data_IF_658147251403
#
_entry.id   IF_658147251403
#
_cell.length_a   1.000
_cell.length_b   1.000
_cell.length_c   1.000
_cell.angle_alpha   90.00
_cell.angle_beta   90.00
_cell.angle_gamma   90.00
#
_symmetry.space_group_name_H-M   'P 1'
#
loop_
_entity.id
_entity.type
_entity.pdbx_description
1 polymer ?
#
# COMPACT_ATOMS: atom_id res chain seq x y z
N UNK A 1 9.69 -18.34 -14.68
CA UNK A 1 8.67 -17.12 -13.77
C UNK A 1 7.76 -17.56 -13.63
N UNK A 2 7.34 -17.61 -12.20
CA UNK A 2 5.90 -18.25 -11.64
C UNK A 2 5.08 -17.14 -11.91
N UNK A 3 4.39 -17.00 -12.75
CA UNK A 3 3.14 -15.98 -13.13
C UNK A 3 2.51 -15.21 -11.60
N UNK A 4 2.55 -16.35 -10.83
CA UNK A 4 1.69 -15.36 -9.35
C UNK A 4 3.12 -14.69 -8.69
N UNK A 5 3.99 -15.30 -8.75
CA UNK A 5 5.02 -13.96 -8.69
C UNK A 5 5.54 -12.30 -8.99
N UNK A 6 4.41 -12.18 -9.95
CA UNK A 6 4.53 -10.52 -11.16
C UNK A 6 4.48 -10.09 -10.01
N UNK A 7 5.59 -8.85 -9.71
CA UNK A 7 4.88 -7.54 -9.51
C UNK A 7 3.97 -6.46 -10.20
N UNK A 8 3.11 -6.34 -9.20
CA UNK A 8 1.98 -5.21 -9.80
C UNK A 8 2.92 -3.76 -10.58
N UNK A 9 3.60 -3.57 -9.69
CA UNK A 9 4.21 -2.23 -9.77
C UNK A 9 5.96 -2.07 -10.67
N UNK A 10 6.61 -3.42 -10.59
CA UNK A 10 7.62 -3.46 -11.69
C UNK A 10 7.14 -4.09 -12.60
N UNK A 11 5.95 -4.26 -13.21
CA UNK A 11 5.23 -4.47 -14.41
C UNK A 11 4.75 -3.42 -14.95
N UNK A 12 4.75 -1.97 -14.45
CA UNK A 12 3.74 -1.13 -14.81
C UNK A 12 2.43 -0.34 -14.36
N UNK A 13 2.37 -1.37 -12.71
CA UNK A 13 1.42 -0.41 -12.19
C UNK A 13 1.69 0.61 -11.73
N UNK A 14 0.65 1.34 -11.02
CA UNK A 14 0.41 2.82 -10.58
C UNK A 14 -0.78 2.91 -9.35
N UNK A 15 -0.53 4.35 -8.51
CA UNK A 15 -1.72 4.03 -7.57
C UNK A 15 -3.18 3.83 -8.46
N UNK A 16 -3.19 4.48 -9.35
CA UNK A 16 -4.50 4.71 -10.11
C UNK A 16 -4.41 3.73 -10.41
N UNK A 17 -4.17 2.84 -11.48
CA UNK A 17 -4.47 1.38 -11.79
C UNK A 17 -4.46 0.52 -10.56
N UNK A 18 -4.13 0.72 -9.17
CA UNK A 18 -4.25 -0.19 -8.48
C UNK A 18 -5.61 -0.11 -7.77
N UNK A 19 -6.14 1.68 -7.64
CA UNK A 19 -7.34 1.76 -7.11
C UNK A 19 -8.50 1.18 -7.91
N UNK A 20 -8.32 1.10 -9.61
CA UNK A 20 -9.11 0.67 -10.98
C UNK A 20 -9.23 -0.95 -10.49
N UNK A 21 -8.05 -1.20 -9.91
CA UNK A 21 -7.42 -2.88 -10.07
C UNK A 21 -8.50 -3.38 -8.27
N UNK A 22 -8.51 -2.35 -7.62
CA UNK A 22 -9.28 -3.00 -6.28
C UNK A 22 -10.32 -2.70 -6.41
N UNK A 23 -11.31 -1.73 -7.30
CA UNK A 23 -12.65 -1.88 -7.37
C UNK A 23 -13.34 -3.04 -8.35
N UNK A 24 -12.36 -3.35 -9.35
CA UNK A 24 -13.09 -4.65 -9.89
C UNK A 24 -12.78 -5.85 -9.61
N UNK A 25 -11.69 -6.35 -8.55
CA UNK A 25 -11.32 -7.30 -7.83
C UNK A 25 -13.14 -7.46 -7.06
N UNK A 26 -12.83 -6.09 -5.96
CA UNK A 26 -14.42 -6.15 -5.19
C UNK A 26 -15.81 -6.75 -5.70
N UNK A 27 -15.64 -6.39 -7.43
CA UNK A 27 -16.90 -6.69 -7.76
C UNK A 27 -17.18 -8.28 -8.22
N UNK A 28 -15.92 -8.62 -7.90
CA UNK A 28 -15.83 -9.65 -8.89
C UNK A 28 -15.81 -11.18 -7.44
N UNK A 29 -15.03 -11.08 -6.57
CA UNK A 29 -15.25 -11.62 -5.63
C UNK A 29 -16.32 -11.22 -4.29
N UNK A 30 -16.92 -10.47 -4.52
CA UNK A 30 -18.22 -9.92 -3.37
C UNK A 30 -17.75 -9.54 -1.99
N UNK A 31 -16.36 -8.85 -2.18
CA UNK A 31 -15.83 -8.90 -0.74
C UNK A 31 -15.02 -7.21 -1.29
N UNK A 32 -15.01 -6.40 0.07
CA UNK A 32 -14.35 -5.48 -0.27
C UNK A 32 -12.89 -5.86 -0.23
N UNK A 33 -12.03 -5.26 -1.46
CA UNK A 33 -10.76 -5.37 -1.88
C UNK A 33 -10.25 -3.64 -1.55
N UNK A 34 -9.34 -3.20 -1.26
CA UNK A 34 -9.13 -1.75 -0.94
C UNK A 34 -7.92 -1.50 -1.87
N UNK A 35 -7.77 -0.38 -2.44
CA UNK A 35 -6.17 -0.23 -3.10
C UNK A 35 -5.15 -0.21 -2.14
N UNK A 36 -5.17 -0.12 -0.96
CA UNK A 36 -3.74 -0.23 0.32
C UNK A 36 -4.02 -1.60 0.06
N UNK A 37 -4.81 -2.79 0.48
CA UNK A 37 -4.31 -4.39 -0.27
C UNK A 37 -3.73 -4.45 -1.33
N UNK A 38 -3.48 -3.58 -2.34
CA UNK A 38 -2.86 -4.22 -3.54
C UNK A 38 -1.56 -3.36 -3.47
N UNK A 39 -1.32 -2.59 -2.77
CA UNK A 39 -0.26 -1.53 -2.67
C UNK A 39 0.95 -2.47 -1.66
N UNK A 40 0.41 -2.84 -0.61
CA UNK A 40 1.49 -3.85 0.24
C UNK A 40 1.48 -5.46 0.02
N UNK A 41 0.63 -6.09 -1.15
CA UNK A 41 0.29 -7.11 -1.67
C UNK A 41 0.64 -7.05 -3.01
N UNK A 42 1.74 -6.60 -3.83
CA UNK A 42 1.99 -6.06 -4.72
C UNK A 42 2.14 -7.36 -5.54
N UNK A 43 1.93 -8.98 -5.49
CA UNK A 43 1.94 -9.80 -6.28
C UNK A 43 0.26 -10.50 -6.12
N UNK A 44 0.57 -11.51 -7.61
CA UNK A 44 -0.62 -12.26 -7.74
C UNK A 44 -0.87 -13.34 -6.19
N UNK A 45 0.31 -14.20 -6.02
CA UNK A 45 0.15 -14.84 -4.93
C UNK A 45 0.05 -14.00 -3.48
N UNK A 46 0.70 -12.84 -3.21
CA UNK A 46 0.02 -12.28 -2.19
C UNK A 46 -0.78 -11.33 -1.90
N UNK A 47 -2.05 -10.91 -2.81
CA UNK A 47 -3.03 -10.30 -2.58
C UNK A 47 -4.25 -11.49 -2.72
N UNK A 48 -3.95 -12.45 -3.42
CA UNK A 48 -5.10 -14.11 -3.24
C UNK A 48 -5.03 -14.17 -1.81
N UNK A 49 -4.08 -14.41 -0.85
CA UNK A 49 -3.91 -14.78 0.29
C UNK A 49 -4.59 -13.41 0.82
N UNK A 50 -4.64 -12.12 0.92
CA UNK A 50 -5.09 -11.44 1.72
C UNK A 50 -6.56 -11.01 1.58
N UNK A 51 -6.98 -11.69 0.21
CA UNK A 51 -8.18 -12.07 -0.07
C UNK A 51 -9.09 -13.16 0.10
N UNK A 52 -8.26 -13.94 0.79
CA UNK A 52 -8.97 -15.28 1.30
C UNK A 52 -8.64 -15.09 2.75
N UNK A 53 -7.99 -14.09 3.07
CA UNK A 53 -7.76 -14.09 4.77
C UNK A 53 -9.06 -13.17 5.38
N UNK A 54 -9.70 -13.60 6.72
CA UNK A 54 -10.77 -12.65 6.92
C UNK A 54 -10.57 -11.17 7.31
N UNK A 55 -11.93 -10.63 6.50
CA UNK A 55 -12.11 -9.05 6.06
C UNK A 55 -11.38 -8.03 7.43
N UNK A 56 -12.37 -8.39 8.56
CA UNK A 56 -11.26 -7.26 9.23
C UNK A 56 -10.14 -7.45 10.00
N UNK A 57 -9.19 -8.49 8.97
CA UNK A 57 -7.75 -8.35 9.72
C UNK A 57 -7.09 -7.81 8.79
N UNK A 58 -7.33 -7.35 7.29
CA UNK A 58 -6.97 -6.67 6.34
C UNK A 58 -7.33 -5.64 6.18
N UNK A 59 -8.54 -5.13 6.41
CA UNK A 59 -9.09 -3.82 6.07
C UNK A 59 -7.99 -2.45 6.53
N UNK A 60 -7.50 -2.36 7.05
CA UNK A 60 -6.04 -1.77 7.60
C UNK A 60 -4.80 -1.55 6.40
N UNK A 61 -4.78 -2.27 5.76
CA UNK A 61 -3.60 -2.86 5.03
C UNK A 61 -3.22 -1.78 4.02
N UNK A 62 -1.92 -0.69 4.14
CA UNK A 62 -1.76 0.23 3.46
C UNK A 62 -1.89 1.45 3.59
N UNK A 63 -2.60 1.61 5.12
CA UNK A 63 -2.69 2.73 5.93
C UNK A 63 -1.81 2.84 7.29
N UNK A 64 -0.98 1.97 7.13
CA UNK A 64 -0.31 1.58 8.46
C UNK A 64 0.72 3.10 8.53
N UNK A 65 1.60 3.10 9.69
CA UNK A 65 3.00 3.99 9.76
C UNK A 65 3.83 3.75 9.07
N UNK A 66 3.93 2.47 9.07
CA UNK A 66 5.01 1.49 7.65
C UNK A 66 3.92 1.13 6.70
N UNK A 67 4.77 1.40 5.70
CA UNK A 67 3.81 1.08 4.30
C UNK A 67 4.98 0.06 3.39
N UNK A 68 5.33 -1.30 3.26
CA UNK A 68 5.69 -2.00 2.72
C UNK A 68 5.56 -1.82 1.18
N UNK A 69 6.44 -0.96 0.35
CA UNK A 69 6.06 -1.54 -1.00
C UNK A 69 6.50 -2.23 -1.79
N UNK A 70 8.15 -2.28 -1.22
CA UNK A 70 8.66 -3.61 -1.90
C UNK A 70 9.56 -4.13 -0.45
N UNK A 71 9.59 -5.93 -0.57
CA UNK A 71 10.33 -6.08 0.37
C UNK A 71 11.88 -7.05 -0.22
N UNK A 72 13.15 -6.50 -0.13
CA UNK A 72 14.37 -6.69 -0.57
C UNK A 72 15.32 -7.44 0.56
N UNK A 73 16.29 -7.94 0.16
CA UNK A 73 17.66 -9.24 1.09
C UNK A 73 18.39 -8.10 1.65
N UNK A 74 18.48 -6.76 1.02
CA UNK A 74 19.97 -5.92 1.06
C UNK A 74 19.50 -4.46 1.53
N UNK A 75 20.49 -3.54 1.28
CA UNK A 75 19.69 -2.14 1.86
C UNK A 75 18.24 -1.31 1.65
N UNK A 76 17.68 -1.03 2.89
CA UNK A 76 16.61 -0.40 2.77
C UNK A 76 16.52 1.37 3.02
N UNK A 77 15.77 1.65 1.20
CA UNK A 77 15.46 2.95 1.28
C UNK A 77 13.86 3.39 1.87
N UNK A 78 14.26 4.20 2.79
CA UNK A 78 13.09 5.03 3.49
C UNK A 78 12.15 6.36 2.93
N UNK A 79 10.91 6.22 2.37
CA UNK A 79 10.25 7.47 1.55
C UNK A 79 9.30 7.76 2.74
N UNK A 80 9.99 9.51 2.84
CA UNK A 80 8.70 9.84 3.74
C UNK A 80 7.70 10.57 2.73
N UNK A 81 6.69 10.70 3.21
CA UNK A 81 5.42 11.45 2.78
C UNK A 81 5.43 12.74 2.32
N UNK A 82 5.41 13.34 1.45
CA UNK A 82 4.78 14.77 0.67
C UNK A 82 3.90 15.30 1.41
N UNK A 83 3.14 16.33 1.37
CA UNK A 83 2.08 17.07 1.73
C UNK A 83 0.63 15.98 1.83
N UNK A 84 0.53 15.40 0.84
CA UNK A 84 -0.67 14.45 1.14
C UNK A 84 -0.83 13.24 1.41
N UNK A 85 0.44 13.32 2.79
CA UNK A 85 0.31 12.49 3.97
C UNK A 85 0.39 11.12 3.57
N UNK A 86 0.20 10.44 1.87
CA UNK A 86 0.65 9.40 1.78
C UNK A 86 1.85 9.17 1.09
N UNK A 87 2.66 7.93 1.10
CA UNK A 87 3.71 7.26 0.89
C UNK A 87 3.40 6.54 -0.69
N UNK A 88 2.38 6.27 -1.31
CA UNK A 88 2.06 5.37 -2.44
C UNK A 88 2.70 6.07 -3.34
N UNK A 89 2.95 6.93 -3.60
CA UNK A 89 3.67 7.21 -4.83
C UNK A 89 4.86 7.20 -4.85
N UNK A 90 5.82 6.12 -3.93
CA UNK A 90 7.04 5.63 -3.88
C UNK A 90 7.09 4.59 -4.77
N UNK A 91 6.21 3.83 -4.92
CA UNK A 91 5.73 2.23 -5.90
C UNK A 91 6.35 2.33 -6.99
N UNK A 92 6.66 3.47 -7.84
CA UNK A 92 7.09 3.52 -9.12
C UNK A 92 8.79 3.36 -8.53
N UNK A 93 9.48 3.61 -7.77
CA UNK A 93 11.03 3.24 -7.61
C UNK A 93 11.31 1.48 -7.57
N UNK A 94 10.19 1.10 -7.41
CA UNK A 94 10.49 -0.45 -7.89
C UNK A 94 10.99 -0.73 -8.97
N UNK A 95 10.97 -0.28 -9.44
CA UNK A 95 11.24 -0.62 -11.32
C UNK A 95 12.74 0.04 -11.67
N UNK A 96 13.18 0.91 -10.82
CA UNK A 96 14.79 1.51 -11.13
C UNK A 96 15.99 1.03 -9.70
N UNK A 97 15.33 0.70 -8.52
CA UNK A 97 15.73 0.10 -7.79
C UNK A 97 16.45 -1.01 -7.56
N UNK A 98 17.98 -1.78 -7.97
CA UNK A 98 17.91 -3.61 -7.97
C UNK A 98 16.76 -3.98 -6.81
N UNK A 99 16.74 -5.28 -7.11
CA UNK A 99 15.81 -6.14 -6.87
C UNK A 99 16.12 -6.68 -5.10
N UNK A 100 17.32 -6.42 -4.77
CA UNK A 100 17.96 -6.06 -3.17
C UNK A 100 17.44 -5.38 -2.29
N UNK A 101 16.95 -4.11 -2.60
CA UNK A 101 16.36 -3.20 -1.99
C UNK A 101 15.18 -3.05 -1.50
N UNK A 102 14.54 -3.16 -0.30
CA UNK A 102 13.91 -2.84 0.15
C UNK A 102 13.30 -1.46 0.10
N UNK A 103 11.89 -1.09 -0.10
CA UNK A 103 11.42 -0.11 -0.02
C UNK A 103 10.28 0.30 0.81
N UNK A 104 10.46 1.18 1.88
CA UNK A 104 9.39 1.35 2.78
C UNK A 104 8.97 2.76 2.60
N UNK A 105 7.70 3.27 2.83
CA UNK A 105 6.68 4.01 2.98
C UNK A 105 6.48 4.94 4.59
N UNK A 106 6.84 5.81 4.45
CA UNK A 106 6.18 6.41 5.71
C UNK A 106 4.86 7.46 5.50
N UNK A 107 3.71 7.54 5.95
CA UNK A 107 2.74 7.99 5.74
C UNK A 107 2.36 9.40 6.83
N UNK A 108 1.71 10.24 6.82
CA UNK A 108 1.27 10.84 8.12
C UNK A 108 0.34 9.66 8.51
N UNK A 109 0.63 9.85 9.69
CA UNK A 109 -0.33 8.80 10.78
C UNK A 109 -1.21 10.06 11.01
N UNK A 110 -2.49 10.00 10.84
CA UNK A 110 -3.42 10.77 11.52
C UNK A 110 -2.97 11.18 12.70
N UNK A 111 -3.08 12.64 13.09
CA UNK A 111 -2.56 13.45 14.12
C UNK A 111 -3.60 12.23 15.32
N UNK A 112 -3.43 12.04 16.60
CA UNK A 112 -3.76 11.44 17.52
C UNK A 112 -3.62 12.99 18.19
N UNK A 113 -4.61 13.70 17.69
CA UNK A 113 -4.62 15.05 18.54
C UNK A 113 -5.10 14.92 19.80
N UNK A 114 -5.19 14.98 21.24
CA UNK A 114 -5.76 14.84 22.57
C UNK A 114 -6.03 16.41 22.18
N UNK A 115 -7.94 16.48 22.58
CA UNK A 115 -8.55 17.82 22.49
C UNK A 115 -8.58 18.75 21.32
N UNK A 116 -9.43 18.20 20.40
CA UNK A 116 -10.79 19.03 19.62
C UNK A 116 -11.85 19.71 20.01
N UNK A 117 -11.62 20.46 21.71
CA UNK A 117 -12.83 20.82 22.57
C UNK A 117 -12.95 22.35 21.71
N UNK A 118 -14.15 22.50 20.99
CA UNK A 118 -14.41 23.79 20.02
C UNK A 118 -14.71 25.12 21.44
N UNK A 119 -13.07 25.53 22.05
CA UNK A 119 -12.90 26.83 22.34
C UNK A 119 -12.72 27.98 21.40
N UNK A 120 -13.83 29.04 20.93
CA UNK A 120 -13.94 29.99 20.14
C UNK A 120 -13.06 30.81 20.89
N UNK A 121 -11.78 31.38 20.44
CA UNK A 121 -11.59 32.71 20.90
C UNK A 121 -12.24 33.53 20.60
N UNK A 122 -12.61 34.76 21.65
CA UNK A 122 -13.55 35.55 21.85
C UNK A 122 -12.71 37.42 21.36
#
# INVERSE_FOLDING_TARGET
MQDADADFFALGGHSLLAMKLAAQLSRQVARQVTPGQVMVASTVAKLATIIDAEEDSTRRMGFETILPLREGNGPTLFCFHPASGFAWQFSVLSRYLDPQWSIIGIPVTAPQWPHADGGKPG
#
